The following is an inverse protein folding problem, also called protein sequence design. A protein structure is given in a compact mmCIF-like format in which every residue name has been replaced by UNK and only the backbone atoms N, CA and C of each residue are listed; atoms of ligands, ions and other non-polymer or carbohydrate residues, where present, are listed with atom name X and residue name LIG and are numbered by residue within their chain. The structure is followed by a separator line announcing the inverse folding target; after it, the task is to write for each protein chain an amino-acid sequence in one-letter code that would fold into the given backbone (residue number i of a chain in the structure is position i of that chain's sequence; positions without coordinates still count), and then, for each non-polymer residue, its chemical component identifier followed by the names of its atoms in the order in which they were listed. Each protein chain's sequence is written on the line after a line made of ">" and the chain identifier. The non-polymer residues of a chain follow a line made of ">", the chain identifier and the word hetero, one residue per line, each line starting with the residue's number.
data_IF_637529579322
#
_entry.id   IF_637529579322
#
_cell.length_a   1.000
_cell.length_b   1.000
_cell.length_c   1.000
_cell.angle_alpha   90.00
_cell.angle_beta   90.00
_cell.angle_gamma   90.00
#
_symmetry.space_group_name_H-M   'P 1'
#
loop_
_entity.id
_entity.type
_entity.pdbx_description
1 polymer ?
#
# COMPACT_ATOMS: atom_id res chain seq x y z
N UNK A 1 20.72 -69.62 72.58
CA UNK A 1 20.64 -67.81 72.68
C UNK A 1 20.90 -67.42 71.05
N UNK A 2 20.20 -67.30 70.20
CA UNK A 2 21.00 -66.54 68.72
C UNK A 2 20.08 -65.27 68.82
N UNK A 3 20.98 -63.99 68.82
CA UNK A 3 20.53 -63.23 68.53
C UNK A 3 20.26 -62.47 67.34
N UNK A 4 19.18 -62.08 66.66
CA UNK A 4 19.27 -61.76 65.31
C UNK A 4 19.45 -60.41 64.71
N UNK A 5 20.70 -60.00 63.98
CA UNK A 5 21.07 -58.55 63.65
C UNK A 5 19.99 -58.10 62.58
N UNK A 6 18.87 -57.11 62.55
CA UNK A 6 18.11 -56.40 61.87
C UNK A 6 19.14 -55.51 60.87
N UNK A 7 19.57 -55.53 59.77
CA UNK A 7 20.05 -54.71 59.08
C UNK A 7 18.98 -53.49 58.18
N UNK A 8 18.68 -52.30 58.57
CA UNK A 8 18.20 -51.60 57.94
C UNK A 8 18.68 -50.97 56.85
N UNK A 9 18.20 -51.57 55.41
CA UNK A 9 18.54 -50.32 54.07
C UNK A 9 17.50 -49.32 53.97
N UNK A 10 18.83 -48.00 53.85
CA UNK A 10 17.96 -46.46 53.33
C UNK A 10 18.26 -46.72 51.67
N UNK A 11 16.13 -46.99 51.63
CA UNK A 11 16.69 -46.70 49.59
C UNK A 11 16.44 -44.72 49.41
N UNK A 12 17.56 -44.27 49.05
CA UNK A 12 16.88 -43.39 48.66
C UNK A 12 16.65 -43.33 47.05
N UNK A 13 15.31 -42.19 47.18
CA UNK A 13 14.66 -41.97 45.62
C UNK A 13 15.33 -40.90 45.54
N UNK A 14 15.99 -41.37 44.28
CA UNK A 14 15.75 -40.02 43.27
C UNK A 14 14.49 -39.59 42.54
N UNK A 15 13.71 -37.91 43.08
CA UNK A 15 13.12 -37.90 42.24
C UNK A 15 13.59 -37.31 41.12
N UNK A 16 13.60 -37.74 40.11
CA UNK A 16 14.00 -36.99 38.52
C UNK A 16 12.78 -36.16 38.04
N UNK A 17 13.43 -34.78 38.38
CA UNK A 17 12.19 -33.65 37.87
C UNK A 17 12.65 -33.64 36.50
N UNK A 18 11.67 -34.64 36.01
CA UNK A 18 11.30 -34.60 34.06
C UNK A 18 11.26 -33.10 33.95
N UNK A 19 12.26 -32.38 33.48
CA UNK A 19 11.70 -31.09 32.55
C UNK A 19 10.85 -31.58 31.75
N UNK A 20 9.42 -31.33 31.71
CA UNK A 20 9.03 -31.04 30.54
C UNK A 20 8.91 -30.03 29.48
N UNK A 21 10.17 -30.11 28.45
CA UNK A 21 10.06 -28.88 27.88
C UNK A 21 8.96 -29.25 26.99
N UNK A 22 8.02 -28.60 27.07
CA UNK A 22 6.37 -27.82 26.19
C UNK A 22 7.41 -28.24 24.83
N UNK A 23 7.36 -29.26 23.68
CA UNK A 23 7.33 -29.33 22.52
C UNK A 23 5.75 -28.20 22.18
N UNK A 24 6.51 -26.67 22.13
CA UNK A 24 5.42 -26.14 20.65
C UNK A 24 5.09 -27.02 19.43
N UNK A 25 3.80 -27.16 19.42
CA UNK A 25 3.43 -27.53 18.62
C UNK A 25 3.49 -27.08 17.65
N UNK A 26 4.20 -27.09 15.84
CA UNK A 26 3.76 -26.24 14.90
C UNK A 26 2.69 -25.84 14.36
N UNK A 27 2.61 -24.56 14.66
CA UNK A 27 1.48 -23.49 13.94
C UNK A 27 1.67 -23.80 12.45
N UNK A 28 0.52 -23.47 11.87
CA UNK A 28 0.15 -22.67 10.75
C UNK A 28 -0.93 -21.82 10.44
N UNK A 29 -0.06 -20.88 10.51
CA UNK A 29 -0.55 -19.63 10.02
C UNK A 29 -1.17 -19.17 8.59
N UNK A 30 -3.04 -19.11 8.36
CA UNK A 30 -3.11 -18.49 7.23
C UNK A 30 -3.01 -16.73 7.24
N UNK A 31 -2.25 -16.39 6.22
CA UNK A 31 -1.72 -14.94 5.55
C UNK A 31 -3.18 -14.64 4.48
N UNK A 32 -3.54 -13.60 4.43
CA UNK A 32 -4.26 -13.24 3.97
C UNK A 32 -3.35 -11.82 2.99
N UNK A 33 -3.05 -11.88 1.66
CA UNK A 33 -2.44 -11.10 1.16
C UNK A 33 -2.60 -10.50 -0.18
N UNK A 34 -2.15 -9.35 -0.69
CA UNK A 34 -2.22 -8.89 -1.81
C UNK A 34 -1.38 -9.68 -3.07
N UNK A 35 -1.68 -9.49 -4.35
CA UNK A 35 -0.73 -9.87 -5.34
C UNK A 35 0.48 -8.94 -5.79
N UNK A 36 1.45 -8.38 -5.69
CA UNK A 36 2.23 -7.76 -6.06
C UNK A 36 3.97 -7.78 -5.66
N UNK A 37 4.58 -7.50 -6.07
CA UNK A 37 6.14 -8.15 -6.35
C UNK A 37 6.97 -8.42 -4.60
N UNK A 38 6.48 -7.25 -3.80
CA UNK A 38 7.27 -7.15 -2.78
C UNK A 38 6.45 -8.47 -1.91
N UNK A 39 5.15 -8.80 -1.77
CA UNK A 39 4.33 -9.68 -1.53
C UNK A 39 5.03 -11.01 -2.01
N UNK A 40 5.08 -11.03 -3.15
CA UNK A 40 5.98 -12.47 -3.92
C UNK A 40 7.07 -12.86 -3.61
N UNK A 41 7.64 -11.98 -3.29
CA UNK A 41 9.20 -12.32 -2.69
C UNK A 41 9.18 -12.53 -1.73
N UNK A 42 8.82 -11.73 -0.46
CA UNK A 42 8.00 -12.31 0.90
C UNK A 42 7.34 -13.75 0.99
N UNK A 43 6.57 -14.11 -0.10
CA UNK A 43 6.24 -15.46 0.03
C UNK A 43 7.20 -16.60 -0.75
N UNK A 44 8.41 -16.06 -1.46
CA UNK A 44 9.36 -17.01 -2.04
C UNK A 44 10.34 -17.00 -0.85
N UNK A 45 10.82 -15.98 -0.19
CA UNK A 45 11.92 -16.05 1.33
C UNK A 45 11.23 -16.41 2.64
N UNK A 46 9.66 -16.76 2.60
CA UNK A 46 9.11 -17.20 4.06
C UNK A 46 9.42 -18.49 4.52
N UNK A 47 10.35 -19.53 3.63
CA UNK A 47 10.96 -20.71 4.07
C UNK A 47 11.63 -20.81 5.08
N UNK A 48 12.73 -19.36 4.78
CA UNK A 48 13.63 -19.55 6.21
C UNK A 48 12.74 -19.24 7.61
N UNK A 49 11.56 -18.43 7.47
CA UNK A 49 11.19 -18.32 8.81
C UNK A 49 10.79 -19.71 9.23
N UNK A 50 9.52 -20.77 8.50
CA UNK A 50 9.67 -22.10 8.94
C UNK A 50 10.62 -22.82 9.00
N UNK A 51 11.42 -22.64 8.77
CA UNK A 51 12.79 -23.72 8.91
C UNK A 51 13.07 -23.56 10.28
N UNK A 52 13.37 -21.94 10.82
CA UNK A 52 13.87 -21.34 11.65
C UNK A 52 13.05 -21.71 13.07
N UNK A 53 11.79 -21.27 12.56
CA UNK A 53 10.64 -21.79 13.97
C UNK A 53 9.75 -23.14 14.07
N UNK A 54 10.21 -23.86 13.35
CA UNK A 54 8.97 -25.24 12.49
C UNK A 54 7.65 -25.02 12.18
N UNK A 55 7.23 -24.02 12.30
CA UNK A 55 5.77 -23.27 11.62
C UNK A 55 5.03 -23.59 10.23
N UNK A 56 4.64 -23.31 9.99
CA UNK A 56 3.69 -23.24 8.26
C UNK A 56 3.11 -21.87 7.93
N UNK A 57 3.29 -21.59 6.84
CA UNK A 57 2.53 -20.96 6.32
C UNK A 57 1.69 -20.95 5.26
N UNK A 58 0.27 -20.80 5.14
CA UNK A 58 -0.98 -20.93 3.89
C UNK A 58 -1.14 -19.79 3.75
N UNK A 59 -0.62 -19.61 2.42
CA UNK A 59 -0.61 -18.10 1.92
C UNK A 59 -2.04 -17.87 0.70
N UNK A 60 -2.97 -16.97 1.34
CA UNK A 60 -4.59 -16.45 0.66
C UNK A 60 -4.03 -15.27 -0.55
N UNK A 61 -3.06 -15.46 -1.84
CA UNK A 61 -2.98 -14.23 -2.35
C UNK A 61 -4.16 -13.68 -3.11
N UNK A 62 -4.24 -12.98 -3.10
CA UNK A 62 -5.90 -12.57 -3.70
C UNK A 62 -5.07 -10.67 -4.70
N UNK A 63 -6.20 -10.46 -5.26
CA UNK A 63 -6.54 -9.50 -6.45
C UNK A 63 -7.17 -8.32 -5.01
N UNK A 64 -6.72 -6.83 -5.26
CA UNK A 64 -6.78 -5.67 -4.08
C UNK A 64 -7.93 -5.81 -4.10
N UNK A 65 -9.00 -5.76 -4.87
CA UNK A 65 -10.27 -5.30 -4.14
C UNK A 65 -10.91 -6.27 -3.59
N UNK A 66 -10.50 -7.94 -4.11
CA UNK A 66 -10.78 -9.09 -3.24
C UNK A 66 -10.21 -9.39 -2.09
N UNK A 67 -9.00 -8.73 -1.86
CA UNK A 67 -8.40 -8.95 -0.86
C UNK A 67 -9.08 -7.80 0.51
N UNK A 68 -9.19 -6.65 -0.16
CA UNK A 68 -9.62 -5.64 0.67
C UNK A 68 -11.07 -6.06 1.07
N UNK A 69 -11.76 -6.36 0.61
CA UNK A 69 -13.47 -7.07 0.73
C UNK A 69 -13.32 -8.46 1.77
N UNK A 70 -12.50 -9.40 1.31
CA UNK A 70 -12.53 -10.78 2.20
C UNK A 70 -12.08 -10.48 3.92
N UNK A 71 -11.12 -9.32 4.10
CA UNK A 71 -10.39 -9.15 4.89
C UNK A 71 -11.59 -8.09 5.60
N UNK A 72 -12.24 -7.27 5.58
CA UNK A 72 -13.26 -6.79 5.94
C UNK A 72 -14.06 -7.19 6.41
N UNK A 73 -14.87 -8.56 5.55
CA UNK A 73 -15.68 -9.30 5.93
C UNK A 73 -15.14 -10.13 6.87
N UNK A 74 -14.08 -10.93 7.00
CA UNK A 74 -13.12 -11.41 8.05
C UNK A 74 -13.37 -10.81 9.32
N UNK A 75 -12.77 -9.59 9.38
CA UNK A 75 -12.39 -9.15 10.99
C UNK A 75 -14.08 -8.74 11.56
N UNK A 76 -14.79 -7.47 10.75
CA UNK A 76 -16.07 -7.57 11.19
C UNK A 76 -16.59 -8.48 11.64
N UNK A 77 -16.49 -9.94 10.92
CA UNK A 77 -17.38 -11.11 11.36
C UNK A 77 -17.05 -11.94 12.34
N UNK A 78 -15.68 -11.74 12.63
CA UNK A 78 -14.75 -12.25 13.56
C UNK A 78 -14.84 -14.15 13.45
N UNK A 79 -14.58 -13.84 11.77
CA UNK A 79 -14.29 -15.64 11.75
C UNK A 79 -13.19 -16.17 11.82
N UNK A 80 -12.50 -15.68 11.61
CA UNK A 80 -11.29 -16.10 12.31
C UNK A 80 -10.61 -16.95 11.15
N UNK A 81 -10.97 -16.48 9.62
CA UNK A 81 -10.09 -17.16 8.42
C UNK A 81 -8.71 -17.12 8.08
N UNK A 82 -8.25 -15.78 8.55
CA UNK A 82 -6.84 -15.59 9.10
C UNK A 82 -6.38 -15.00 10.43
N UNK A 83 -5.28 -15.54 10.07
CA UNK A 83 -4.25 -15.38 11.43
C UNK A 83 -3.37 -14.06 11.53
N UNK A 84 -2.71 -13.44 9.95
CA UNK A 84 -2.26 -12.64 9.87
C UNK A 84 -3.10 -11.91 8.34
N UNK A 85 -3.15 -10.69 8.12
CA UNK A 85 -3.72 -9.91 7.73
C UNK A 85 -2.97 -8.96 6.93
N UNK A 86 -2.45 -8.81 5.21
CA UNK A 86 -1.93 -7.72 4.99
C UNK A 86 -3.13 -6.24 4.96
N UNK A 87 -3.07 -5.31 4.93
CA UNK A 87 -4.16 -4.56 5.22
C UNK A 87 -3.37 -2.89 5.65
N UNK A 88 -3.74 -1.87 4.69
CA UNK A 88 -3.53 -0.63 4.61
C UNK A 88 -3.42 0.18 5.72
N UNK A 89 -2.91 1.36 5.62
CA UNK A 89 -2.81 2.45 6.61
C UNK A 89 -4.26 3.10 6.81
N UNK A 90 -5.03 3.04 5.85
CA UNK A 90 -6.53 3.43 5.97
C UNK A 90 -6.86 2.41 7.16
N UNK A 91 -7.22 1.59 7.09
CA UNK A 91 -7.48 0.15 8.05
C UNK A 91 -6.87 0.14 9.19
N UNK A 92 -5.68 0.07 9.17
CA UNK A 92 -5.19 0.13 10.47
C UNK A 92 -5.37 0.76 11.75
N UNK A 93 -5.65 2.44 11.69
CA UNK A 93 -6.38 2.92 13.13
C UNK A 93 -8.04 2.97 13.16
N UNK A 94 -8.17 2.63 12.05
CA UNK A 94 -10.24 2.35 12.17
C UNK A 94 -10.49 0.92 13.10
N UNK A 95 -9.60 0.02 12.50
CA UNK A 95 -9.66 -1.25 13.37
C UNK A 95 -8.98 -1.67 14.78
N UNK A 96 -7.97 -0.68 14.61
CA UNK A 96 -7.22 -0.80 16.18
C UNK A 96 -8.05 0.36 16.88
N UNK A 97 -8.62 1.34 16.86
CA UNK A 97 -9.49 1.73 17.30
C UNK A 97 -10.76 1.16 18.24
N UNK A 98 -11.07 0.31 16.77
CA UNK A 98 -12.70 -1.07 17.33
C UNK A 98 -12.13 -1.94 17.81
N UNK A 99 -10.88 -2.09 18.41
CA UNK A 99 -10.22 -3.58 18.88
C UNK A 99 -10.47 -4.81 18.47
N UNK A 100 -10.23 -4.52 16.95
CA UNK A 100 -9.98 -5.93 15.96
C UNK A 100 -8.98 -6.10 15.79
N UNK A 101 -7.94 -5.44 15.88
CA UNK A 101 -6.19 -5.75 15.77
C UNK A 101 -5.33 -5.76 17.45
N UNK A 102 -4.90 -6.82 17.47
CA UNK A 102 -3.55 -6.98 18.16
C UNK A 102 -2.80 -6.30 18.42
N UNK A 103 -2.43 -5.47 19.43
CA UNK A 103 -1.15 -4.37 19.88
C UNK A 103 -0.03 -5.43 19.24
N UNK A 104 0.84 -5.01 18.68
CA UNK A 104 2.27 -5.12 18.00
C UNK A 104 3.38 -4.08 18.39
N UNK A 105 3.36 -4.08 19.82
CA UNK A 105 4.72 -3.14 20.41
C UNK A 105 5.44 -3.87 21.08
N UNK A 106 4.91 -5.39 21.26
CA UNK A 106 5.87 -5.98 22.05
C UNK A 106 6.33 -7.02 20.98
N UNK A 107 6.77 -7.17 20.36
CA UNK A 107 7.72 -7.80 19.42
C UNK A 107 9.54 -8.07 20.00
N UNK A 108 9.89 -7.81 21.20
CA UNK A 108 10.81 -7.29 21.62
C UNK A 108 11.99 -6.39 21.14
N UNK A 109 12.89 -6.33 22.14
CA UNK A 109 13.52 -4.62 21.94
C UNK A 109 14.69 -4.82 20.93
N UNK A 110 15.21 -6.19 20.08
CA UNK A 110 15.53 -6.17 19.17
C UNK A 110 14.78 -6.10 17.74
N UNK A 111 13.47 -5.52 18.00
CA UNK A 111 13.09 -5.14 16.57
C UNK A 111 13.11 -3.87 16.00
N UNK A 112 13.61 -2.80 17.05
CA UNK A 112 14.32 -1.81 16.98
C UNK A 112 12.85 -0.61 15.96
N UNK A 113 11.91 -0.50 17.37
CA UNK A 113 10.76 0.50 16.46
C UNK A 113 11.10 1.63 16.35
N UNK A 114 12.34 2.49 16.47
CA UNK A 114 12.72 3.58 16.67
C UNK A 114 13.27 3.67 15.00
N UNK A 115 13.89 2.67 14.48
CA UNK A 115 14.54 2.93 12.44
C UNK A 115 13.04 2.96 11.83
N UNK A 116 11.27 2.33 12.61
CA UNK A 116 10.71 2.85 11.69
C UNK A 116 10.87 4.11 11.46
N UNK A 117 10.20 4.55 9.45
CA UNK A 117 9.78 5.75 9.23
C UNK A 117 8.82 6.74 10.15
N UNK A 118 9.22 7.62 10.71
CA UNK A 118 8.14 8.07 11.86
C UNK A 118 6.92 8.30 11.59
N UNK A 119 6.60 8.76 10.04
CA UNK A 119 5.11 9.37 9.88
C UNK A 119 4.99 8.13 9.46
N UNK A 120 5.18 7.14 9.22
CA UNK A 120 4.72 5.84 8.95
C UNK A 120 4.16 5.34 9.90
N UNK A 121 5.08 5.16 10.96
CA UNK A 121 4.68 4.56 12.27
C UNK A 121 3.82 4.98 13.20
N UNK A 122 3.82 6.33 12.88
CA UNK A 122 2.56 7.32 13.11
C UNK A 122 1.32 7.21 12.56
N UNK A 123 1.39 6.79 11.29
CA UNK A 123 -0.08 6.36 11.15
C UNK A 123 -0.71 4.80 11.07
N UNK A 124 0.07 3.95 11.93
CA UNK A 124 -0.18 2.81 12.39
C UNK A 124 -0.32 2.79 13.73
N UNK A 125 -0.36 3.99 14.57
CA UNK A 125 -0.36 4.35 15.94
C UNK A 125 -1.90 4.60 16.61
N UNK A 126 -2.33 4.29 17.17
CA UNK A 126 -3.43 5.09 17.75
C UNK A 126 -3.94 4.50 19.61
N UNK A 127 -3.65 5.56 20.10
CA UNK A 127 -3.40 5.49 21.47
C UNK A 127 -2.86 5.39 21.84
N UNK A 128 -1.44 5.39 21.60
CA UNK A 128 0.07 4.74 22.12
C UNK A 128 0.47 3.54 21.67
N UNK A 129 -0.33 2.89 21.21
CA UNK A 129 -0.09 1.29 20.54
C UNK A 129 -0.37 1.46 18.95
N UNK A 130 0.88 0.38 18.67
CA UNK A 130 0.77 -0.19 17.57
C UNK A 130 0.32 -0.84 16.93
N UNK A 131 -0.67 -1.14 15.95
CA UNK A 131 -1.06 -1.89 15.73
C UNK A 131 -1.52 -2.81 14.41
N UNK A 132 -0.11 -2.11 13.67
CA UNK A 132 0.51 -3.27 12.46
C UNK A 132 1.78 -3.34 12.38
N UNK A 133 2.80 -3.46 11.66
CA UNK A 133 3.98 -3.20 11.49
C UNK A 133 3.88 -2.81 9.64
N UNK A 134 4.62 -1.95 9.36
CA UNK A 134 4.31 -1.62 7.99
C UNK A 134 5.80 -2.73 7.43
N UNK A 135 5.12 -2.90 6.37
CA UNK A 135 6.06 -3.95 5.55
C UNK A 135 6.79 -3.45 4.05
N UNK A 136 5.76 -2.38 3.49
CA UNK A 136 6.54 -1.12 2.69
C UNK A 136 5.84 -0.01 2.77
N UNK A 137 6.16 0.93 2.60
CA UNK A 137 5.59 2.25 2.54
C UNK A 137 5.96 3.56 0.70
N UNK A 138 4.65 3.41 0.82
CA UNK A 138 5.13 4.64 -0.69
C UNK A 138 4.17 5.61 -0.61
N UNK A 139 4.84 6.51 -1.41
CA UNK A 139 4.31 7.83 -1.93
C UNK A 139 3.92 7.76 -3.56
N UNK A 140 3.50 8.68 -4.43
CA UNK A 140 3.32 8.86 -5.73
C UNK A 140 4.44 9.81 -6.78
N UNK A 141 4.86 9.24 -7.69
CA UNK A 141 5.87 9.94 -8.53
C UNK A 141 5.44 9.91 -9.75
N UNK A 142 6.44 10.41 -11.25
CA UNK A 142 5.96 9.67 -12.37
C UNK A 142 7.44 9.63 -12.44
N UNK A 143 6.42 8.15 -13.02
CA UNK A 143 8.55 7.70 -13.79
C UNK A 143 7.82 8.21 -15.80
N UNK A 144 9.71 8.01 -16.25
CA UNK A 144 8.65 8.32 -17.76
C UNK A 144 9.96 7.63 -18.75
N UNK A 145 9.82 7.42 -19.55
CA UNK A 145 10.81 6.81 -20.58
C UNK A 145 11.97 8.28 -21.33
N UNK A 146 12.54 8.25 -20.25
CA UNK A 146 13.74 9.43 -20.64
C UNK A 146 14.37 9.55 -22.42
N UNK A 147 14.64 7.95 -22.82
CA UNK A 147 14.75 7.59 -24.49
C UNK A 147 13.41 8.71 -25.32
N UNK A 148 12.29 8.24 -24.79
CA UNK A 148 11.16 8.95 -25.57
C UNK A 148 11.26 10.28 -25.82
N UNK A 149 11.31 10.92 -24.65
CA UNK A 149 11.82 12.28 -24.23
C UNK A 149 12.78 13.20 -24.84
N UNK A 150 14.12 12.75 -25.01
CA UNK A 150 15.05 12.72 -25.94
C UNK A 150 14.69 12.79 -27.45
N UNK A 151 14.37 11.52 -27.76
CA UNK A 151 14.01 11.44 -29.12
C UNK A 151 13.12 12.47 -29.54
N UNK A 152 12.18 12.89 -28.78
CA UNK A 152 11.08 14.30 -29.06
C UNK A 152 11.40 15.51 -28.81
N UNK A 153 12.45 16.01 -28.37
CA UNK A 153 12.91 16.83 -27.81
C UNK A 153 12.49 17.68 -26.48
N UNK A 154 11.85 16.50 -25.76
CA UNK A 154 11.10 17.14 -24.60
C UNK A 154 11.89 16.94 -23.18
N UNK A 155 11.84 17.61 -22.47
CA UNK A 155 12.58 17.80 -21.60
C UNK A 155 11.47 17.64 -19.93
N UNK A 156 11.38 16.83 -18.94
CA UNK A 156 10.31 16.48 -18.08
C UNK A 156 11.04 17.62 -16.93
N UNK A 157 10.24 18.37 -16.44
CA UNK A 157 10.74 19.20 -15.57
C UNK A 157 10.59 18.60 -13.95
N UNK A 158 11.47 19.08 -12.97
CA UNK A 158 11.25 18.34 -11.93
C UNK A 158 9.76 18.44 -10.51
N UNK A 159 9.24 19.17 -11.26
CA UNK A 159 7.63 19.18 -10.86
C UNK A 159 6.77 19.84 -12.03
N UNK A 160 6.29 18.93 -12.38
CA UNK A 160 5.79 18.67 -13.90
C UNK A 160 4.01 19.34 -13.62
N UNK A 161 3.28 19.96 -14.34
CA UNK A 161 2.23 20.45 -14.24
C UNK A 161 1.32 19.30 -14.81
N UNK A 162 -0.35 19.73 -14.43
CA UNK A 162 -0.99 18.55 -15.60
C UNK A 162 -1.27 18.91 -17.09
N UNK A 163 -0.93 20.21 -16.88
CA UNK A 163 -0.73 21.06 -18.97
C UNK A 163 0.52 20.16 -19.23
N UNK A 164 1.82 20.04 -18.53
CA UNK A 164 2.70 19.55 -19.27
C UNK A 164 2.51 18.28 -19.22
N UNK A 165 1.87 17.25 -18.44
CA UNK A 165 1.78 15.85 -18.33
C UNK A 165 0.67 15.97 -19.62
N UNK A 166 -0.27 16.37 -20.09
CA UNK A 166 -1.03 16.52 -21.05
C UNK A 166 -0.08 16.63 -22.35
N UNK A 167 0.38 17.65 -22.54
CA UNK A 167 1.31 18.20 -23.71
C UNK A 167 2.55 16.67 -24.16
N UNK A 168 3.12 16.08 -22.87
CA UNK A 168 4.02 15.41 -23.04
C UNK A 168 3.24 14.17 -23.76
N UNK A 169 2.29 13.94 -23.12
CA UNK A 169 1.08 12.36 -23.27
C UNK A 169 0.54 12.35 -25.20
N UNK A 170 0.30 13.32 -25.10
CA UNK A 170 -0.30 13.77 -26.60
C UNK A 170 0.59 13.58 -27.54
N UNK A 171 2.21 14.08 -27.63
CA UNK A 171 3.38 13.98 -28.14
C UNK A 171 3.98 12.95 -28.57
N UNK A 172 3.74 11.88 -27.23
CA UNK A 172 4.42 10.40 -27.16
C UNK A 172 3.57 9.57 -27.55
N UNK A 173 2.13 9.99 -27.66
CA UNK A 173 1.19 8.82 -27.97
C UNK A 173 1.45 8.55 -29.46
N UNK A 174 1.74 7.19 -29.74
CA UNK A 174 1.60 6.40 -31.40
C UNK A 174 1.26 5.16 -31.11
N UNK A 175 -0.26 4.71 -31.55
CA UNK A 175 -0.83 4.27 -31.15
C UNK A 175 -0.83 2.78 -32.37
N UNK A 176 -0.19 3.36 -33.42
CA UNK A 176 0.69 2.55 -34.85
C UNK A 176 1.33 1.54 -33.77
N UNK A 177 2.38 1.84 -32.90
CA UNK A 177 3.25 1.14 -32.64
C UNK A 177 2.85 0.59 -31.12
N UNK A 178 1.87 0.67 -30.67
CA UNK A 178 1.32 0.45 -29.55
C UNK A 178 2.17 1.46 -28.15
N UNK A 179 2.18 2.35 -28.25
CA UNK A 179 2.89 3.54 -27.61
C UNK A 179 1.86 4.56 -27.36
N UNK A 180 1.69 4.26 -25.85
CA UNK A 180 0.71 4.95 -25.57
C UNK A 180 1.52 6.46 -24.54
N UNK A 181 0.91 7.57 -24.55
CA UNK A 181 1.45 9.04 -23.84
C UNK A 181 1.43 8.49 -22.26
N UNK A 182 1.02 8.16 -21.85
CA UNK A 182 0.66 7.92 -20.28
C UNK A 182 -0.53 7.05 -20.07
N UNK A 183 0.00 6.03 -19.11
CA UNK A 183 -0.61 5.20 -18.36
C UNK A 183 -1.10 5.26 -16.83
N UNK A 184 -2.42 5.27 -16.62
CA UNK A 184 -3.04 5.62 -15.31
C UNK A 184 -4.09 4.36 -14.72
N UNK A 185 -4.36 4.49 -13.77
CA UNK A 185 -5.23 3.60 -12.96
C UNK A 185 -6.79 4.15 -13.37
N UNK A 186 -7.17 2.89 -14.14
CA UNK A 186 -8.79 3.17 -14.71
C UNK A 186 -9.70 1.77 -13.89
N UNK A 187 -9.13 1.07 -13.23
CA UNK A 187 -9.97 -0.19 -12.62
C UNK A 187 -10.42 0.41 -11.74
N UNK A 188 -11.99 0.21 -11.56
CA UNK A 188 -12.39 1.27 -10.45
C UNK A 188 -12.20 0.13 -9.08
N UNK A 189 -12.24 1.38 -7.91
CA UNK A 189 -12.58 0.87 -6.88
C UNK A 189 -11.42 1.69 -5.50
N UNK A 190 -11.52 1.89 -4.75
CA UNK A 190 -11.03 3.20 -4.34
C UNK A 190 -9.76 3.15 -3.60
N UNK A 191 -8.99 2.00 -3.31
CA UNK A 191 -7.57 1.57 -3.64
C UNK A 191 -6.76 1.99 -5.42
N UNK A 192 -7.67 1.43 -5.64
CA UNK A 192 -7.65 1.59 -7.25
C UNK A 192 -7.73 3.18 -8.36
N UNK A 193 -8.36 3.14 -8.88
CA UNK A 193 -8.68 4.28 -9.79
C UNK A 193 -8.83 5.52 -8.59
N UNK A 194 -9.09 5.49 -7.54
CA UNK A 194 -9.45 6.35 -7.13
C UNK A 194 -8.05 7.18 -5.93
N UNK A 195 -7.32 6.09 -5.98
CA UNK A 195 -5.50 6.04 -5.73
C UNK A 195 -5.27 7.97 -6.36
N UNK A 196 -5.31 7.16 -7.47
CA UNK A 196 -4.67 8.27 -8.21
C UNK A 196 -5.76 9.64 -8.14
N UNK A 197 -6.64 9.40 -8.97
CA UNK A 197 -7.74 10.51 -9.06
C UNK A 197 -8.41 10.68 -7.84
N UNK A 198 -7.90 10.79 -6.18
CA UNK A 198 -8.17 11.31 -5.06
C UNK A 198 -7.25 12.51 -5.03
N UNK A 199 -5.64 12.14 -5.19
CA UNK A 199 -4.62 13.18 -5.70
C UNK A 199 -4.35 14.09 -6.63
N UNK A 200 -4.76 13.77 -7.87
CA UNK A 200 -5.61 14.98 -8.83
C UNK A 200 -6.61 15.84 -8.60
N UNK A 201 -7.37 15.10 -7.63
CA UNK A 201 -8.70 16.18 -7.50
C UNK A 201 -8.04 17.00 -6.46
N UNK A 202 -7.10 16.78 -5.56
CA UNK A 202 -6.98 17.43 -4.37
C UNK A 202 -5.85 18.64 -5.14
N UNK A 203 -5.01 18.26 -6.13
CA UNK A 203 -3.87 19.56 -6.81
C UNK A 203 -4.79 20.40 -7.50
N UNK A 204 -6.10 20.16 -7.73
CA UNK A 204 -7.02 21.36 -8.73
C UNK A 204 -7.65 21.74 -7.55
N UNK A 205 -7.56 21.23 -6.36
CA UNK A 205 -8.14 22.37 -5.04
C UNK A 205 -9.48 21.50 -4.65
N UNK A 206 -9.91 20.76 -5.62
CA UNK A 206 -11.14 19.73 -4.97
C UNK A 206 -10.76 19.13 -3.61
N UNK A 207 -11.91 18.78 -2.73
CA UNK A 207 -12.16 18.24 -1.70
C UNK A 207 -12.82 16.78 -1.89
N UNK A 208 -13.15 15.75 -0.76
CA UNK A 208 -14.07 15.12 -1.09
C UNK A 208 -15.38 15.62 -0.10
N UNK A 209 -15.58 16.69 1.25
CA UNK A 209 -16.01 17.03 1.91
C UNK A 209 -15.52 18.46 1.72
N UNK A 210 -16.95 19.10 2.30
CA UNK A 210 -16.57 20.66 2.76
C UNK A 210 -16.35 20.21 4.23
N UNK A 211 -16.14 21.49 5.39
CA UNK A 211 -16.01 21.33 6.48
C UNK A 211 -16.93 21.13 7.16
N UNK A 212 -18.53 21.00 6.49
CA UNK A 212 -19.74 20.49 7.08
C UNK A 212 -19.81 18.84 6.75
N UNK A 213 -18.95 18.41 6.44
CA UNK A 213 -19.17 16.64 5.62
C UNK A 213 -19.88 16.32 4.46
N UNK A 214 -20.22 18.14 4.13
CA UNK A 214 -20.79 17.67 2.77
C UNK A 214 -20.26 17.02 1.57
N UNK A 215 -20.25 15.91 1.17
CA UNK A 215 -19.61 15.71 -0.24
C UNK A 215 -19.71 16.96 -1.43
N UNK A 216 -18.52 16.47 -2.00
CA UNK A 216 -18.20 17.92 -3.21
C UNK A 216 -18.08 17.31 -4.50
N UNK A 217 -18.28 16.18 -4.83
CA UNK A 217 -18.31 14.79 -6.54
C UNK A 217 -19.14 16.03 -7.55
N UNK A 218 -19.86 16.73 -7.15
CA UNK A 218 -20.64 17.84 -8.37
C UNK A 218 -19.89 19.18 -8.10
N UNK A 219 -18.77 19.33 -7.69
CA UNK A 219 -18.49 20.78 -8.09
C UNK A 219 -17.50 20.92 -9.12
N UNK A 220 -17.57 22.00 -9.41
CA UNK A 220 -16.43 22.75 -10.87
C UNK A 220 -15.75 22.13 -11.06
N UNK A 221 -14.50 21.93 -9.73
CA UNK A 221 -13.50 21.78 -9.40
C UNK A 221 -13.10 20.28 -9.56
N UNK A 222 -13.98 19.17 -9.21
CA UNK A 222 -14.04 18.02 -9.48
C UNK A 222 -14.25 17.60 -10.73
N UNK A 223 -15.72 18.04 -11.63
CA UNK A 223 -15.59 18.20 -13.00
C UNK A 223 -14.65 18.36 -13.54
N UNK A 224 -13.75 19.59 -13.69
CA UNK A 224 -12.49 19.97 -14.12
C UNK A 224 -11.70 18.39 -14.15
N UNK A 225 -11.17 18.27 -12.88
CA UNK A 225 -10.13 17.56 -12.55
C UNK A 225 -10.63 15.60 -13.18
N UNK A 226 -11.78 15.76 -13.04
CA UNK A 226 -12.27 14.37 -13.68
C UNK A 226 -12.46 14.41 -15.31
N UNK A 227 -12.69 15.46 -15.90
CA UNK A 227 -12.53 15.42 -17.01
C UNK A 227 -11.30 16.10 -18.11
N UNK A 228 -10.56 16.27 -17.24
CA UNK A 228 -9.30 16.42 -17.93
C UNK A 228 -9.14 14.68 -17.73
N UNK A 229 -8.71 13.93 -16.89
CA UNK A 229 -8.27 12.76 -17.10
C UNK A 229 -9.16 11.80 -18.15
N UNK A 230 -10.53 12.09 -17.97
CA UNK A 230 -11.42 11.04 -19.13
C UNK A 230 -10.52 12.09 -20.52
N UNK A 231 -10.56 12.81 -20.74
CA UNK A 231 -9.87 13.58 -22.12
C UNK A 231 -8.76 12.90 -22.34
N UNK A 232 -7.78 13.01 -21.24
CA UNK A 232 -6.33 12.45 -21.47
C UNK A 232 -6.23 10.93 -21.61
N UNK A 233 -7.33 10.40 -21.09
CA UNK A 233 -7.08 8.48 -21.35
C UNK A 233 -7.88 7.96 -22.39
N UNK A 234 -8.91 9.13 -23.16
CA UNK A 234 -9.22 8.80 -24.18
C UNK A 234 -7.95 9.30 -25.35
N UNK A 235 -7.69 10.12 -25.48
CA UNK A 235 -6.24 10.72 -26.42
C UNK A 235 -5.10 9.72 -26.19
N UNK A 236 -4.26 9.46 -24.97
CA UNK A 236 -3.02 8.93 -24.65
C UNK A 236 -2.85 7.63 -23.81
N UNK A 237 -4.23 7.37 -23.38
CA UNK A 237 -4.21 6.14 -22.47
C UNK A 237 -4.24 4.74 -23.51
N UNK A 238 -3.60 3.56 -22.68
CA UNK A 238 -3.78 2.35 -23.71
C UNK A 238 -5.39 1.92 -23.78
N UNK A 239 -5.24 1.10 -24.37
CA UNK A 239 -7.15 0.53 -24.41
C UNK A 239 -7.07 -0.36 -23.13
N UNK A 240 -8.68 -0.48 -22.83
CA UNK A 240 -8.71 -1.35 -21.79
C UNK A 240 -8.21 -0.41 -20.63
N UNK A 241 -8.96 0.64 -20.37
CA UNK A 241 -8.25 1.26 -19.30
C UNK A 241 -9.44 1.27 -18.09
N UNK A 242 -10.13 0.83 -18.47
CA UNK A 242 -11.39 0.31 -16.78
C UNK A 242 -11.11 -1.00 -16.40
N UNK A 243 -10.18 -1.49 -17.10
CA UNK A 243 -9.45 -3.02 -16.39
C UNK A 243 -8.04 -2.96 -15.98
N UNK A 244 -7.36 -1.73 -16.33
CA UNK A 244 -5.99 -1.70 -15.83
C UNK A 244 -6.03 -0.86 -14.28
N UNK A 245 -5.73 -1.73 -13.15
CA UNK A 245 -4.91 -1.19 -12.10
C UNK A 245 -3.65 -0.98 -11.72
N UNK A 246 -3.14 -1.12 -10.65
CA UNK A 246 -1.25 -0.91 -10.45
C UNK A 246 -0.89 -2.08 -11.64
N UNK A 247 -1.11 -3.15 -11.41
CA UNK A 247 -0.39 -4.49 -11.78
C UNK A 247 -0.25 -4.49 -13.16
N UNK A 248 -1.45 -4.12 -14.05
CA UNK A 248 -1.51 -3.78 -15.14
C UNK A 248 -0.37 -2.88 -16.13
N UNK A 249 -1.16 -1.40 -15.16
CA UNK A 249 -0.33 -0.59 -15.55
C UNK A 249 1.14 -0.82 -15.43
N UNK A 250 1.79 -1.35 -14.71
CA UNK A 250 3.51 -2.06 -14.07
C UNK A 250 3.71 -2.80 -15.11
N UNK A 251 3.08 -3.97 -16.03
CA UNK A 251 3.05 -4.49 -16.81
C UNK A 251 3.36 -3.59 -18.19
N UNK A 252 2.59 -2.82 -18.42
CA UNK A 252 2.30 -2.00 -19.94
C UNK A 252 3.70 -1.10 -19.61
N UNK A 253 4.16 -0.32 -18.96
CA UNK A 253 5.18 0.40 -18.69
C UNK A 253 6.47 -0.67 -18.69
N UNK A 254 6.83 -1.12 -18.17
CA UNK A 254 7.68 -2.34 -17.79
C UNK A 254 7.91 -3.14 -19.46
N UNK A 255 6.74 -3.25 -20.10
CA UNK A 255 7.10 -3.86 -21.16
C UNK A 255 7.17 -2.52 -22.37
N UNK A 256 7.05 -1.32 -21.76
CA UNK A 256 7.63 -0.31 -23.04
C UNK A 256 6.40 0.13 -23.68
N UNK A 257 5.53 0.14 -23.23
CA UNK A 257 4.26 -0.04 -23.93
C UNK A 257 3.88 1.91 -23.61
N UNK A 258 4.05 2.56 -22.28
CA UNK A 258 4.09 3.36 -21.83
C UNK A 258 5.12 4.86 -22.04
N UNK A 259 4.68 5.90 -22.36
CA UNK A 259 6.14 6.64 -22.37
C UNK A 259 5.96 7.35 -20.77
N UNK A 260 4.97 7.54 -19.90
CA UNK A 260 4.76 8.09 -18.31
C UNK A 260 3.84 7.47 -17.46
N UNK A 261 4.01 6.95 -16.51
CA UNK A 261 3.47 6.11 -15.47
C UNK A 261 3.03 6.73 -14.27
N UNK A 262 2.32 7.65 -13.51
CA UNK A 262 1.87 8.48 -12.79
C UNK A 262 1.33 7.17 -11.74
N UNK A 263 2.14 6.90 -10.62
CA UNK A 263 1.68 5.68 -9.56
C UNK A 263 2.24 6.30 -8.48
N UNK A 264 2.51 5.02 -7.52
CA UNK A 264 3.07 4.22 -6.48
C UNK A 264 4.71 4.21 -6.83
N UNK A 265 5.16 4.80 -6.12
CA UNK A 265 6.90 4.77 -5.69
C UNK A 265 7.24 3.52 -5.72
N UNK A 266 6.65 2.31 -5.12
CA UNK A 266 6.85 1.40 -5.12
C UNK A 266 7.43 0.25 -6.26
N UNK A 267 6.99 0.81 -7.41
CA UNK A 267 6.91 0.75 -8.58
C UNK A 267 8.16 0.00 -9.05
N UNK A 268 9.23 1.56 -8.60
CA UNK A 268 10.30 1.76 -8.99
C UNK A 268 11.44 0.65 -8.94
N UNK A 269 11.33 -0.59 -7.71
CA UNK A 269 11.92 -1.38 -7.80
C UNK A 269 11.68 -2.57 -8.79
N UNK A 270 10.69 -3.15 -9.42
CA UNK A 270 10.70 -3.86 -10.11
C UNK A 270 10.84 -2.67 -11.35
N UNK A 271 10.72 -1.55 -11.85
CA UNK A 271 10.74 -1.23 -13.16
C UNK A 271 12.56 -0.63 -13.28
N UNK A 272 13.29 -0.77 -12.49
CA UNK A 272 15.11 -0.77 -12.60
C UNK A 272 15.35 -1.57 -12.68
N UNK A 273 14.81 -2.93 -12.06
CA UNK A 273 15.55 -4.23 -11.93
C UNK A 273 15.59 -4.68 -13.78
N UNK A 274 16.76 -4.91 -14.17
CA UNK A 274 16.79 -5.72 -15.63
C UNK A 274 16.15 -6.71 -16.01
N UNK A 275 16.25 -7.47 -14.96
CA UNK A 275 15.78 -8.76 -14.88
C UNK A 275 14.07 -8.79 -15.19
N UNK A 276 13.12 -7.90 -14.66
CA UNK A 276 11.85 -7.69 -14.39
C UNK A 276 11.04 -7.10 -15.58
N UNK A 277 12.01 -5.79 -15.91
CA UNK A 277 11.37 -4.58 -16.92
C UNK A 277 12.76 -4.20 -18.19
N UNK A 278 11.63 -4.03 -19.32
CA UNK A 278 12.32 -3.92 -20.72
C UNK A 278 13.42 -2.60 -20.87
N UNK A 279 12.41 -1.77 -20.48
CA UNK A 279 12.84 -0.40 -20.07
C UNK A 279 13.51 0.07 -18.65
N UNK A 280 14.52 -1.16 -18.03
CA UNK A 280 15.38 -0.31 -16.70
C UNK A 280 16.43 0.74 -17.14
N UNK A 281 17.28 0.69 -17.88
CA UNK A 281 17.89 1.64 -18.47
C UNK A 281 17.97 2.54 -19.18
N UNK A 282 15.95 2.81 -19.55
CA UNK A 282 15.54 3.88 -20.29
C UNK A 282 14.20 4.67 -19.09
N UNK A 283 14.40 4.46 -18.32
CA UNK A 283 13.69 5.23 -17.00
C UNK A 283 14.07 5.98 -16.83
N UNK A 284 13.61 7.28 -16.53
CA UNK A 284 13.91 8.23 -15.39
C UNK A 284 12.40 8.63 -14.72
N UNK A 285 12.53 9.20 -12.97
CA UNK A 285 11.63 9.48 -12.38
C UNK A 285 11.35 11.00 -11.97
N UNK A 286 10.37 11.43 -11.77
CA UNK A 286 10.15 12.96 -11.20
C UNK A 286 9.09 13.06 -10.04
N UNK A 287 8.60 13.96 -9.80
CA UNK A 287 7.29 14.48 -8.29
C UNK A 287 6.19 14.23 -9.38
N UNK A 288 5.53 13.90 -8.00
CA UNK A 288 3.95 13.78 -8.93
C UNK A 288 3.89 14.94 -9.31
N UNK A 289 2.84 14.96 -10.51
CA UNK A 289 2.46 16.33 -10.87
C UNK A 289 1.51 17.26 -10.43
N UNK A 290 1.42 18.84 -10.23
CA UNK A 290 0.82 19.47 -9.81
C UNK A 290 -0.27 20.52 -10.29
N UNK A 291 -0.92 20.75 -10.05
CA UNK A 291 -1.77 21.85 -11.03
C UNK A 291 -2.18 23.29 -9.72
N UNK A 292 -2.71 23.72 -9.19
CA UNK A 292 -3.10 24.65 -8.36
C UNK A 292 -2.57 24.63 -6.67
N UNK A 293 -2.29 23.85 -6.44
CA UNK A 293 -1.61 23.48 -5.07
C UNK A 293 -0.48 22.29 -5.14
N UNK A 294 0.49 22.25 -4.69
CA UNK A 294 1.39 20.93 -4.43
C UNK A 294 0.78 19.91 -3.08
N UNK A 295 -0.22 20.25 -2.42
CA UNK A 295 -1.02 19.28 -1.32
C UNK A 295 -1.49 18.45 -2.04
N UNK A 296 -0.96 17.59 -1.42
CA UNK A 296 -2.16 16.28 -2.11
C UNK A 296 -1.80 15.83 -3.08
N UNK A 297 -0.41 16.00 -4.20
CA UNK A 297 -0.15 15.67 -5.19
C UNK A 297 0.61 14.77 -4.94
N UNK A 298 1.17 14.21 -4.00
CA UNK A 298 1.91 12.70 -3.30
C UNK A 298 1.43 11.94 -2.66
N UNK A 299 0.62 10.99 -2.29
CA UNK A 299 0.24 10.47 -1.23
C UNK A 299 1.25 9.54 -0.02
N UNK A 300 0.22 9.48 0.51
CA UNK A 300 0.92 8.43 1.70
C UNK A 300 0.41 7.22 1.99
N UNK A 301 0.87 6.34 1.63
CA UNK A 301 0.46 5.00 1.85
C UNK A 301 1.48 3.81 2.40
N UNK A 302 0.63 2.68 3.09
CA UNK A 302 1.87 1.31 3.66
C UNK A 302 0.89 0.31 3.52
N UNK A 303 1.64 -0.43 2.96
CA UNK A 303 1.31 -2.03 3.15
C UNK A 303 1.58 -2.46 4.58
N UNK A 304 0.54 -3.15 5.30
CA UNK A 304 1.06 -3.62 6.86
C UNK A 304 0.68 -5.00 7.18
N UNK A 305 1.27 -5.81 8.14
CA UNK A 305 0.99 -6.91 8.28
C UNK A 305 0.00 -6.65 9.79
N UNK A 306 -0.67 -7.26 10.03
CA UNK A 306 -1.49 -7.24 11.13
C UNK A 306 -2.18 -8.34 11.53
N UNK A 307 -1.99 -8.45 12.53
CA UNK A 307 -2.96 -10.14 13.65
C UNK A 307 -4.30 -9.48 13.92
N UNK A 308 -5.39 -10.09 13.55
CA UNK A 308 -6.55 -9.98 14.24
C UNK A 308 -6.68 -10.35 15.51
N UNK A 309 -7.53 -9.88 16.16
CA UNK A 309 -7.97 -10.23 17.75
C UNK A 309 -8.41 -11.37 17.82
N UNK A 310 -9.38 -11.97 16.97
CA UNK A 310 -9.91 -13.17 16.49
C UNK A 310 -8.72 -14.34 16.77
N UNK A 311 -7.62 -14.50 16.31
CA UNK A 311 -6.09 -15.34 16.31
C UNK A 311 -6.55 -16.04 17.70
N UNK A 312 -6.08 -17.59 17.17
CA UNK A 312 -5.66 -18.33 18.03
C UNK A 312 -4.03 -18.48 18.24
N UNK A 313 -3.60 -17.61 17.21
CA UNK A 313 -1.67 -18.43 17.12
C UNK A 313 -0.82 -16.95 17.23
N UNK A 314 -1.50 -16.25 18.29
CA UNK A 314 -1.29 -14.93 18.48
C UNK A 314 0.87 -14.31 18.79
N UNK A 315 1.13 -15.46 19.13
CA UNK A 315 2.93 -15.69 19.59
C UNK A 315 3.56 -15.91 18.33
N UNK A 316 3.20 -17.03 17.55
CA UNK A 316 3.58 -17.39 16.22
C UNK A 316 3.18 -16.23 15.00
N UNK A 317 1.95 -15.48 14.84
CA UNK A 317 1.91 -14.56 14.08
C UNK A 317 3.00 -13.07 14.60
N UNK A 318 3.40 -12.83 15.82
CA UNK A 318 3.88 -12.24 15.74
C UNK A 318 5.74 -12.08 15.64
N UNK A 319 5.65 -13.67 16.11
CA UNK A 319 7.26 -14.06 15.21
C UNK A 319 7.45 -13.99 13.50
N UNK A 320 5.76 -14.12 13.07
CA UNK A 320 6.68 -13.96 11.71
C UNK A 320 6.33 -12.66 11.17
N UNK A 321 5.49 -11.74 12.07
CA UNK A 321 5.76 -10.15 11.58
C UNK A 321 6.90 -9.49 12.12
N UNK A 322 7.67 -9.90 13.25
CA UNK A 322 8.89 -9.78 13.64
C UNK A 322 10.00 -9.89 12.15
N UNK A 323 10.23 -11.19 11.90
CA UNK A 323 10.59 -11.69 10.70
C UNK A 323 10.72 -10.71 9.69
N UNK A 324 9.42 -10.99 9.36
CA UNK A 324 8.93 -10.55 7.95
C UNK A 324 9.54 -8.87 7.54
N UNK A 325 9.43 -8.14 8.52
CA UNK A 325 9.83 -6.36 9.14
C UNK A 325 10.99 -6.28 9.73
N UNK A 326 11.42 -7.06 10.08
CA UNK A 326 13.10 -7.09 10.13
C UNK A 326 14.25 -6.25 9.43
N UNK A 327 15.05 -5.65 10.02
CA UNK A 327 16.72 -5.41 9.79
C UNK A 327 17.28 -6.70 8.65
N UNK A 328 17.14 -7.43 9.35
CA UNK A 328 17.35 -9.19 8.72
C UNK A 328 16.55 -9.18 7.86
N UNK A 329 15.43 -9.61 7.59
CA UNK A 329 14.48 -9.61 6.18
C UNK A 329 14.95 -8.35 5.18
N UNK A 330 15.21 -7.07 5.62
CA UNK A 330 15.38 -6.03 4.36
C UNK A 330 16.89 -6.58 3.68
N UNK A 331 18.26 -7.14 4.62
CA UNK A 331 19.27 -7.87 4.31
C UNK A 331 19.18 -8.95 3.13
N UNK A 332 17.85 -10.19 3.63
CA UNK A 332 17.83 -11.23 3.27
C UNK A 332 17.38 -10.96 1.59
N UNK A 333 16.20 -10.14 1.32
CA UNK A 333 15.82 -9.51 0.45
C UNK A 333 17.04 -9.01 -0.44
N UNK A 334 18.13 -7.79 0.01
CA UNK A 334 18.94 -6.97 -0.72
C UNK A 334 20.14 -8.57 -1.37
N UNK A 335 20.12 -9.62 -0.52
CA UNK A 335 21.17 -10.85 -0.82
C UNK A 335 20.69 -11.49 -1.81
N UNK A 336 19.53 -11.83 -1.81
CA UNK A 336 18.98 -13.27 -2.85
C UNK A 336 18.27 -12.53 -3.85
N UNK A 337 17.39 -11.37 -3.89
CA UNK A 337 16.92 -10.62 -4.63
C UNK A 337 17.43 -9.43 -5.74
N UNK A 338 18.21 -8.95 -4.84
CA UNK A 338 19.20 -7.54 -5.28
C UNK A 338 18.75 -6.33 -4.26
N UNK A 339 19.16 -5.73 -4.02
CA UNK A 339 19.18 -4.33 -3.32
C UNK A 339 17.99 -3.62 -4.21
N UNK A 340 18.12 -3.37 -5.42
CA UNK A 340 16.91 -2.90 -6.04
C UNK A 340 15.36 -3.59 -5.52
N UNK A 341 15.11 -4.71 -5.33
CA UNK A 341 14.32 -5.39 -4.84
C UNK A 341 13.49 -5.47 -3.60
N UNK A 342 14.49 -4.60 -2.49
CA UNK A 342 14.05 -3.74 -0.74
C UNK A 342 12.82 -3.07 -0.91
N UNK A 343 11.80 -4.12 0.10
CA UNK A 343 11.24 -2.78 0.72
C UNK A 343 11.37 -2.00 0.68
N UNK A 344 10.47 -0.89 0.28
CA UNK A 344 10.91 0.60 0.35
C UNK A 344 10.11 1.02 1.60
N UNK A 345 10.41 2.53 2.22
CA UNK A 345 9.26 3.52 3.11
C UNK A 345 8.92 2.52 4.46
N UNK A 346 10.01 1.61 5.29
CA UNK A 346 9.23 1.00 6.38
C UNK A 346 10.69 1.46 7.35
N UNK A 347 12.06 1.53 6.87
CA UNK A 347 13.14 1.83 7.95
C UNK A 347 14.11 2.92 7.80
N UNK A 348 14.29 3.55 8.75
CA UNK A 348 15.66 4.52 8.17
C UNK A 348 16.95 4.02 7.99
N UNK A 349 17.38 2.95 8.24
CA UNK A 349 18.92 1.70 7.98
C UNK A 349 18.92 1.56 6.63
N UNK A 350 17.64 1.40 5.78
CA UNK A 350 17.58 1.15 4.83
C UNK A 350 18.31 2.05 3.74
N UNK A 351 17.47 3.26 4.22
CA UNK A 351 18.00 4.53 3.15
C UNK A 351 19.13 4.98 3.44
N UNK A 352 19.75 4.46 4.78
CA UNK A 352 21.62 4.59 5.03
C UNK A 352 22.52 3.53 4.36
N UNK A 353 21.74 2.37 3.88
CA UNK A 353 22.25 0.88 3.58
C UNK A 353 23.63 1.61 1.92
N UNK A 354 24.53 1.39 1.76
CA UNK A 354 25.24 2.01 0.59
C UNK A 354 24.84 1.34 -0.47
N UNK A 355 24.58 -0.23 -0.61
CA UNK A 355 24.02 -1.14 -1.55
C UNK A 355 22.85 -0.49 -2.38
N UNK A 356 21.61 0.03 -1.23
CA UNK A 356 20.55 0.32 -1.63
C UNK A 356 20.59 1.60 -2.19
N UNK A 357 21.69 2.71 -2.08
CA UNK A 357 21.43 3.71 -2.68
C UNK A 357 21.56 3.94 -3.87
N UNK A 358 23.24 2.49 -4.30
CA UNK A 358 23.27 2.33 -5.16
C UNK A 358 22.50 1.91 -6.05
N UNK A 359 21.92 1.05 -5.86
CA UNK A 359 21.24 0.18 -7.02
C UNK A 359 19.56 1.04 -6.71
N UNK A 360 19.52 1.48 -6.01
CA UNK A 360 17.82 2.68 -5.88
C UNK A 360 18.23 3.85 -6.37
N UNK A 361 18.29 4.48 -7.44
CA UNK A 361 18.89 5.72 -7.37
C UNK A 361 17.25 6.64 -7.21
N UNK A 362 16.69 6.48 -6.91
CA UNK A 362 15.04 6.87 -6.67
C UNK A 362 14.94 6.88 -4.91
N UNK A 363 15.72 6.07 -4.70
CA UNK A 363 15.25 6.15 -3.06
C UNK A 363 15.58 7.78 -2.13
N UNK A 364 15.85 8.18 -2.50
CA UNK A 364 15.93 9.89 -1.77
C UNK A 364 14.78 10.48 -2.10
N UNK A 365 14.23 10.82 -3.22
CA UNK A 365 13.14 11.14 -3.42
C UNK A 365 12.05 10.32 -3.26
N UNK A 366 11.75 9.26 -2.90
CA UNK A 366 10.82 8.31 -2.55
C UNK A 366 11.15 8.40 -0.45
N UNK A 367 11.63 8.25 -0.22
CA UNK A 367 12.34 8.92 1.54
C UNK A 367 11.37 10.23 1.33
N UNK A 368 11.52 11.03 0.19
CA UNK A 368 11.45 12.88 0.77
C UNK A 368 9.39 13.06 0.53
N UNK A 369 9.40 12.01 -0.31
CA UNK A 369 7.91 12.04 -0.75
C UNK A 369 6.98 11.44 0.17
N UNK A 370 7.69 10.62 0.97
CA UNK A 370 6.83 10.02 2.20
C UNK A 370 7.21 10.72 3.47
N UNK A 371 8.05 11.71 3.72
CA UNK A 371 8.22 12.40 4.79
C UNK A 371 7.20 13.52 5.04
N UNK A 372 7.53 14.34 3.11
CA UNK A 372 6.20 15.77 3.18
C UNK A 372 4.95 15.30 2.97
N UNK A 373 4.63 14.05 3.15
CA UNK A 373 2.57 13.87 2.50
C UNK A 373 2.32 14.73 3.79
N UNK A 374 1.74 15.17 3.87
CA UNK A 374 1.10 15.53 5.55
C UNK A 374 -0.80 15.24 4.90
N UNK A 375 -1.03 13.96 5.27
CA UNK A 375 -2.97 13.83 5.39
C UNK A 375 -3.35 14.94 6.26
N UNK A 376 -2.87 16.15 6.56
CA UNK A 376 -3.89 16.88 8.00
C UNK A 376 -4.64 18.38 6.57
N UNK A 377 -3.88 18.27 5.39
CA UNK A 377 -3.49 19.32 4.37
C UNK A 377 -3.75 18.36 2.75
N UNK A 378 -4.63 17.42 2.91
CA UNK A 378 -4.97 16.98 1.72
C UNK A 378 -5.15 17.84 0.02
N UNK A 379 -5.46 19.34 0.35
CA UNK A 379 -5.62 20.34 -0.82
C UNK A 379 -5.84 21.66 -0.68
N UNK A 380 -6.04 22.78 -1.25
CA UNK A 380 -5.40 23.89 -0.55
C UNK A 380 -6.26 24.39 0.32
N UNK A 381 -7.76 24.31 0.34
CA UNK A 381 -8.09 24.41 1.84
C UNK A 381 -8.71 23.80 2.77
N UNK A 382 -9.00 24.23 4.29
CA UNK A 382 -9.33 23.23 4.99
C UNK A 382 -10.34 22.17 4.57
N UNK A 383 -10.00 21.04 5.46
CA UNK A 383 -11.40 19.80 5.31
C UNK A 383 -11.33 19.28 6.87
N UNK A 384 -12.54 18.86 7.20
CA UNK A 384 -12.69 18.11 8.17
C UNK A 384 -12.23 16.95 8.23
N UNK A 385 -11.45 16.11 7.73
CA UNK A 385 -10.74 14.59 7.94
C UNK A 385 -9.57 14.94 7.63
N UNK A 386 -8.56 13.78 7.30
CA UNK A 386 -7.30 13.28 7.47
C UNK A 386 -7.77 12.25 6.09
N UNK A 387 -5.74 12.37 5.79
CA UNK A 387 -6.19 11.36 4.59
C UNK A 387 -5.76 12.21 3.52
N UNK A 388 -5.06 11.53 2.34
CA UNK A 388 -4.70 12.07 1.13
C UNK A 388 -5.03 11.66 -0.20
N UNK A 389 -5.00 10.30 -0.36
CA UNK A 389 -5.78 9.37 -1.55
C UNK A 389 -7.12 8.54 -0.96
N UNK A 390 -6.87 8.86 0.37
CA UNK A 390 -8.40 8.52 0.90
C UNK A 390 -8.74 9.47 1.57
N UNK A 391 -10.27 9.35 2.95
CA UNK A 391 -10.83 9.84 3.77
C UNK A 391 -10.59 8.70 4.95
N UNK A 392 -10.17 8.99 6.18
CA UNK A 392 -9.88 8.18 7.33
C UNK A 392 -11.28 8.08 8.05
N UNK A 393 -12.36 8.05 7.17
CA UNK A 393 -13.28 7.67 8.21
C UNK A 393 -13.99 5.80 7.66
N UNK A 394 -14.71 5.47 8.41
CA UNK A 394 -15.05 3.96 7.95
C UNK A 394 -16.05 3.80 6.60
N UNK A 395 -16.69 4.64 6.33
CA UNK A 395 -17.59 5.08 5.59
C UNK A 395 -16.68 4.97 4.12
N UNK A 396 -15.36 5.46 3.91
CA UNK A 396 -14.76 5.61 3.03
C UNK A 396 -14.41 5.04 1.86
N UNK A 397 -14.58 3.70 2.23
CA UNK A 397 -14.52 2.27 1.20
C UNK A 397 -16.03 2.28 0.26
N UNK A 398 -16.51 2.27 1.38
CA UNK A 398 -18.15 2.03 0.48
C UNK A 398 -18.17 3.66 -0.74
N UNK A 399 -17.87 4.62 0.22
CA UNK A 399 -17.72 6.11 -0.56
C UNK A 399 -17.00 6.10 -1.69
N UNK A 400 -15.33 5.44 -1.97
CA UNK A 400 -14.75 5.79 -2.61
C UNK A 400 -14.69 4.63 -4.26
N UNK A 401 -15.29 3.31 -3.14
CA UNK A 401 -15.60 2.25 -4.78
C UNK A 401 -17.13 2.95 -5.07
N UNK A 402 -17.69 3.50 -4.66
CA UNK A 402 -19.05 3.96 -5.42
C UNK A 402 -18.70 5.23 -6.82
N UNK A 403 -17.33 6.21 -6.29
CA UNK A 403 -17.17 7.19 -6.90
C UNK A 403 -16.55 6.31 -8.36
N UNK A 404 -15.14 5.74 -7.86
CA UNK A 404 -14.57 4.68 -8.60
C UNK A 404 -15.50 4.63 -9.52
N UNK A 405 -16.37 3.39 -9.69
CA UNK A 405 -17.32 2.92 -10.29
C UNK A 405 -17.69 4.03 -11.56
N UNK A 406 -18.40 4.92 -10.67
CA UNK A 406 -18.87 6.06 -11.52
C UNK A 406 -18.09 6.63 -12.27
N UNK A 407 -16.80 6.75 -12.35
CA UNK A 407 -15.66 7.48 -13.04
C UNK A 407 -15.43 6.40 -13.78
N UNK A 408 -14.93 5.10 -13.53
CA UNK A 408 -14.97 4.17 -14.62
C UNK A 408 -15.74 3.76 -15.50
N UNK A 409 -16.95 4.30 -15.49
CA UNK A 409 -18.49 4.08 -16.66
C UNK A 409 -18.33 5.51 -16.96
N UNK A 410 -17.86 6.51 -17.20
CA UNK A 410 -17.56 7.78 -17.75
C UNK A 410 -16.28 7.36 -18.70
N UNK A 411 -15.37 6.86 -17.93
CA UNK A 411 -14.22 6.71 -18.84
C UNK A 411 -14.52 5.42 -20.25
N UNK A 412 -15.33 4.75 -19.49
CA UNK A 412 -16.19 3.55 -20.87
C UNK A 412 -17.05 4.62 -21.50
N UNK A 413 -17.37 5.62 -21.33
CA UNK A 413 -18.27 6.23 -22.37
C UNK A 413 -19.55 5.73 -22.27
N UNK A 414 -19.98 5.02 -21.16
CA UNK A 414 -21.64 4.81 -21.16
C UNK A 414 -22.39 5.44 -20.51
N UNK A 415 -21.99 7.36 -19.69
CA UNK A 415 -22.64 8.36 -19.41
C UNK A 415 -21.35 9.41 -19.46
N UNK A 416 -22.01 10.69 -18.93
CA UNK A 416 -21.06 11.82 -18.90
C UNK A 416 -20.06 11.89 -17.70
N UNK A 417 -19.27 12.48 -17.66
CA UNK A 417 -18.99 12.90 -16.43
C UNK A 417 -19.45 13.44 -15.48
N UNK A 418 -20.17 14.61 -16.01
CA UNK A 418 -21.24 15.17 -15.04
C UNK A 418 -22.12 14.24 -14.40
N UNK A 419 -23.17 13.50 -15.12
CA UNK A 419 -24.13 12.26 -14.59
C UNK A 419 -23.61 11.35 -13.84
N UNK A 420 -21.89 10.88 -13.97
CA UNK A 420 -20.96 9.99 -13.06
C UNK A 420 -21.00 10.64 -11.67
N UNK A 421 -20.39 11.69 -11.46
CA UNK A 421 -20.21 12.54 -10.33
C UNK A 421 -21.88 13.07 -9.40
N UNK A 422 -22.42 13.78 -10.42
CA UNK A 422 -23.84 14.18 -9.17
C UNK A 422 -24.48 12.39 -8.80
N UNK A 423 -24.06 11.53 -9.64
CA UNK A 423 -24.91 10.27 -9.05
C UNK A 423 -24.19 9.52 -7.75
N UNK A 424 -22.51 9.37 -8.11
CA UNK A 424 -21.58 9.61 -7.13
C UNK A 424 -22.10 10.42 -5.81
N UNK A 425 -22.13 12.07 -6.61
CA UNK A 425 -22.40 12.71 -4.74
C UNK A 425 -23.99 12.06 -4.43
N UNK A 426 -24.90 11.88 -4.87
CA UNK A 426 -26.54 11.73 -4.11
C UNK A 426 -26.18 10.45 -2.93
N UNK A 427 -25.16 9.77 -3.84
CA UNK A 427 -24.77 8.34 -2.73
C UNK A 427 -24.19 8.27 -1.75
N UNK A 428 -23.23 9.51 -1.87
CA UNK A 428 -22.07 10.01 -0.80
C UNK A 428 -23.00 10.75 0.24
N UNK A 429 -24.14 11.37 -0.05
CA UNK A 429 -24.65 11.95 0.66
C UNK A 429 -25.64 11.54 1.59
N UNK A 430 -26.24 9.79 1.11
CA UNK A 430 -26.79 8.95 1.65
C UNK A 430 -26.56 8.57 2.52
N UNK A 431 -24.81 8.03 2.45
CA UNK A 431 -24.13 7.28 3.60
C UNK A 431 -23.83 8.24 4.13
N UNK A 432 -23.38 10.02 4.24
CA UNK A 432 -23.24 10.13 5.36
C UNK A 432 -24.27 10.90 6.21
N UNK A 433 -25.42 11.11 5.45
CA UNK A 433 -26.45 11.02 6.23
C UNK A 433 -27.09 9.94 7.45
N UNK A 434 -26.89 8.82 6.99
CA UNK A 434 -27.30 7.51 7.97
C UNK A 434 -26.44 7.08 9.14
N UNK A 435 -24.78 8.02 8.22
CA UNK A 435 -24.17 7.79 9.44
C UNK A 435 -23.62 8.44 10.21
N UNK A 436 -25.04 9.84 10.04
CA UNK A 436 -24.58 10.90 11.26
C UNK A 436 -23.81 12.55 10.91
N UNK A 437 -23.03 12.16 9.94
CA UNK A 437 -22.28 13.20 9.59
C UNK A 437 -22.67 14.51 9.57
N UNK A 438 -23.70 14.57 8.24
CA UNK A 438 -24.82 15.56 7.94
C UNK A 438 -26.24 14.88 8.04
N UNK A 439 -26.87 16.64 8.52
CA UNK A 439 -28.22 16.59 9.03
C UNK A 439 -29.37 16.39 7.60
#
# INVERSE_FOLDING_TARGET
>A
MRTKTYVTGLIASAAGVAMLAGSAWAEELTIATVNNADMIIMQKLSPEWEKATGNKLNWVVLEENVLRQRVTTDIATKSGQFDIMTIGGYETPIWGKAGWLLAVDDLGDDYDYDDLIKPVRAGLTVDGKLYAVPFYAESSFTLYRKDLFEAAGLKMPDAPTYAEIKEFATKLTDKSKEQYGLCLRGKPGWGENMAYLSTLVNTFGGSWFDESWKPQMSSDTWKKAINYYVDLMKEAGPPGITSNGFNENQALFSTGHCAMWIDATSAAGRIYDPKQSQVADKVAFTKAPVEVTPNGSSWAWSWNLAIPASTKKAEAAKSFLKWATSKGYVELVGKSEGWVAVPPGTRQSTYSNEEYKKAAPFAETVLKAIESADPTKPTKDPVPYTGIQFVAIPEFQAIGTIVGQAISSAVAGQQSVDAALDGAQKQAEQIMTQSGYIK
#
